data_IF_972663325513
#
_entry.id   IF_972663325513
#
_cell.length_a   1.000
_cell.length_b   1.000
_cell.length_c   1.000
_cell.angle_alpha   90.00
_cell.angle_beta   90.00
_cell.angle_gamma   90.00
#
_symmetry.space_group_name_H-M   'P 1'
#
loop_
_entity.id
_entity.type
_entity.pdbx_description
1 polymer ?
#
# COMPACT_ATOMS: atom_id res chain seq x y z
N UNK A 1 -10.11 2.14 8.64
CA UNK A 1 -8.65 2.01 9.04
C UNK A 1 -8.44 3.38 8.19
N UNK A 2 -7.60 3.41 8.89
CA UNK A 2 -6.65 4.21 8.31
C UNK A 2 -4.90 4.33 8.59
N UNK A 3 -4.17 5.56 7.92
CA UNK A 3 -2.42 5.17 7.66
C UNK A 3 -1.99 6.58 8.59
N UNK A 4 -1.29 6.70 9.45
CA UNK A 4 -0.55 7.72 10.25
C UNK A 4 0.58 7.97 9.81
N UNK A 5 0.99 8.62 9.42
CA UNK A 5 2.23 9.30 9.58
C UNK A 5 3.25 9.98 10.49
N UNK A 6 4.60 9.44 11.01
CA UNK A 6 5.00 10.32 12.60
C UNK A 6 6.81 10.65 11.96
N UNK A 7 7.40 11.35 12.84
CA UNK A 7 8.60 11.75 12.13
C UNK A 7 9.23 11.11 13.22
N UNK A 8 10.68 10.34 13.01
CA UNK A 8 11.20 9.82 13.94
C UNK A 8 12.61 10.47 14.37
N UNK A 9 12.62 10.75 15.48
CA UNK A 9 13.69 11.71 16.40
C UNK A 9 15.13 10.58 16.57
N UNK A 10 16.27 11.47 16.60
CA UNK A 10 17.32 10.84 16.97
C UNK A 10 17.59 9.75 18.05
N UNK A 11 16.41 10.09 18.99
CA UNK A 11 15.92 9.16 20.23
C UNK A 11 15.01 7.93 19.44
N UNK A 12 15.01 7.67 18.41
CA UNK A 12 14.39 6.75 17.81
C UNK A 12 12.28 6.58 18.21
N UNK A 13 12.11 7.84 19.51
CA UNK A 13 10.17 8.44 19.15
C UNK A 13 10.34 8.66 18.11
N UNK A 14 8.68 8.39 18.07
CA UNK A 14 7.63 8.66 17.03
C UNK A 14 7.19 10.48 17.96
N UNK A 15 7.02 11.53 16.90
CA UNK A 15 6.47 12.30 16.98
C UNK A 15 5.54 13.07 16.07
N UNK A 16 4.97 14.21 16.18
CA UNK A 16 4.11 14.76 14.73
C UNK A 16 3.37 13.54 14.22
N UNK A 17 2.32 13.12 14.62
CA UNK A 17 1.40 12.09 14.32
C UNK A 17 0.25 12.90 13.31
N UNK A 18 -0.03 12.86 12.38
CA UNK A 18 -0.60 13.17 10.91
C UNK A 18 -0.93 12.01 10.24
N UNK A 19 -2.51 12.25 10.17
CA UNK A 19 -2.90 11.38 9.17
C UNK A 19 -2.60 11.35 8.08
N UNK A 20 -2.30 10.08 7.30
CA UNK A 20 -1.38 10.26 6.23
C UNK A 20 -2.54 10.29 5.17
N UNK A 21 -3.69 9.24 5.30
CA UNK A 21 -4.75 8.91 4.21
C UNK A 21 -5.52 8.74 4.77
N UNK A 22 -7.49 8.93 4.71
CA UNK A 22 -8.61 8.89 4.75
C UNK A 22 -9.04 7.50 4.07
N UNK A 23 -8.32 6.88 2.72
CA UNK A 23 -8.57 6.12 2.52
C UNK A 23 -9.55 5.82 1.84
N UNK A 24 -9.88 6.86 1.28
CA UNK A 24 -11.10 7.15 -0.18
C UNK A 24 -10.46 6.96 -1.21
N UNK A 25 -11.27 5.95 -1.80
CA UNK A 25 -10.82 5.73 -3.34
C UNK A 25 -12.44 5.97 -3.91
N UNK A 26 -12.35 7.23 -4.86
CA UNK A 26 -13.88 7.28 -5.66
C UNK A 26 -14.82 7.61 -4.66
N UNK A 27 -14.97 8.38 -4.00
CA UNK A 27 -15.61 8.45 -2.43
C UNK A 27 -16.40 6.94 -1.84
N UNK A 28 -15.39 5.55 -1.66
CA UNK A 28 -15.33 4.39 -1.26
C UNK A 28 -14.38 4.45 -0.05
N UNK A 29 -14.90 3.91 0.73
CA UNK A 29 -13.91 3.87 2.17
C UNK A 29 -12.83 2.88 2.04
N UNK A 30 -12.32 2.50 1.51
CA UNK A 30 -11.39 1.48 1.11
C UNK A 30 -10.52 1.45 2.98
N UNK A 31 -10.17 -0.26 3.44
CA UNK A 31 -9.24 -0.47 4.35
C UNK A 31 -8.04 -0.93 3.96
N UNK A 32 -6.87 -0.05 4.52
CA UNK A 32 -5.54 -1.18 4.22
C UNK A 32 -5.19 -2.65 5.00
N UNK A 33 -4.36 -2.88 4.56
CA UNK A 33 -4.50 -4.22 5.76
C UNK A 33 -2.85 -4.33 5.43
N UNK A 34 -1.98 -4.67 4.36
CA UNK A 34 -0.60 -4.96 5.04
C UNK A 34 -0.32 -4.05 3.76
N UNK A 35 1.22 -3.07 3.92
CA UNK A 35 1.69 -1.92 3.14
C UNK A 35 3.15 -2.40 3.34
N UNK A 36 3.51 -1.50 2.27
CA UNK A 36 5.17 -1.32 1.91
C UNK A 36 5.66 -0.16 1.26
N UNK A 37 6.68 0.17 1.51
CA UNK A 37 6.96 2.11 0.79
C UNK A 37 8.24 1.37 -0.58
N UNK A 38 7.90 2.34 -1.02
CA UNK A 38 8.97 1.90 -2.87
C UNK A 38 9.99 2.95 -2.38
N UNK A 39 11.09 3.22 -3.11
CA UNK A 39 12.13 3.56 -3.20
C UNK A 39 11.71 5.30 -3.58
N UNK A 40 10.67 5.67 -4.12
CA UNK A 40 10.51 7.16 -3.83
C UNK A 40 9.55 7.59 -2.45
N UNK A 41 9.29 7.08 -1.77
CA UNK A 41 8.57 7.08 -0.66
C UNK A 41 7.09 7.03 -1.23
N UNK A 42 6.55 6.48 -2.00
CA UNK A 42 4.95 6.14 -2.10
C UNK A 42 5.27 4.58 -1.34
N UNK A 43 3.33 4.71 -0.76
CA UNK A 43 3.09 3.85 -0.27
C UNK A 43 1.93 3.00 -1.00
N UNK A 44 2.30 1.90 -0.91
CA UNK A 44 1.92 1.13 -1.78
C UNK A 44 0.94 0.03 -0.20
N UNK A 45 -0.41 -0.03 -0.49
CA UNK A 45 -1.33 -0.93 0.51
C UNK A 45 -2.45 -1.87 0.17
N UNK A 46 -2.18 -2.51 0.39
CA UNK A 46 -3.56 -3.62 0.26
C UNK A 46 -4.65 -3.22 0.34
N UNK A 47 -5.67 -2.43 -0.12
CA UNK A 47 -7.21 -1.78 -0.20
C UNK A 47 -8.02 -2.69 -0.48
N UNK A 48 -8.70 -2.83 0.66
CA UNK A 48 -10.10 -3.25 0.26
C UNK A 48 -11.28 -2.31 0.93
N UNK A 49 -12.84 -2.64 0.16
CA UNK A 49 -13.86 -2.25 0.34
C UNK A 49 -15.44 -2.86 0.66
N UNK A 50 -14.58 -4.12 1.42
CA UNK A 50 -15.90 -4.92 2.02
C UNK A 50 -17.08 -5.53 0.39
N UNK A 51 -18.27 -4.76 0.25
CA UNK A 51 -18.96 -5.71 -0.53
C UNK A 51 -18.47 -4.86 -1.76
N UNK A 52 -17.80 -3.75 -1.87
CA UNK A 52 -17.71 -2.91 -3.33
C UNK A 52 -16.46 -3.44 -3.90
N UNK A 53 -17.17 -4.31 -4.65
CA UNK A 53 -16.74 -4.73 -6.23
C UNK A 53 -15.96 -4.35 -7.06
N UNK A 54 -14.85 -4.40 -6.95
CA UNK A 54 -13.69 -3.66 -7.65
C UNK A 54 -12.95 -2.28 -7.45
N UNK A 55 -12.88 -2.46 -5.68
CA UNK A 55 -12.74 -2.26 -4.75
C UNK A 55 -11.26 -2.75 -4.19
N UNK A 56 -10.65 -4.45 -4.28
CA UNK A 56 -9.96 -4.93 -3.96
C UNK A 56 -8.83 -5.33 -4.89
N UNK A 57 -7.58 -5.50 -4.19
CA UNK A 57 -6.23 -4.69 -4.77
C UNK A 57 -5.62 -4.53 -3.83
N UNK A 58 -4.77 -3.48 -4.55
CA UNK A 58 -3.66 -2.58 -4.24
C UNK A 58 -4.05 -1.10 -4.42
N UNK A 59 -4.01 -0.06 -3.46
CA UNK A 59 -3.66 1.57 -3.90
C UNK A 59 -2.20 1.98 -3.36
N UNK A 60 -2.15 3.01 -4.24
CA UNK A 60 -0.24 3.54 -4.39
C UNK A 60 -1.04 4.96 -3.82
N UNK A 61 -0.26 5.44 -2.66
CA UNK A 61 -0.10 6.79 -2.23
C UNK A 61 0.95 7.37 -2.35
N UNK A 62 1.02 8.21 -3.03
CA UNK A 62 2.64 9.84 -2.83
C UNK A 62 2.36 9.86 -1.36
N UNK A 63 3.81 10.51 -0.95
CA UNK A 63 4.09 11.19 0.32
C UNK A 63 2.95 12.14 1.03
N UNK A 64 2.83 12.57 0.26
CA UNK A 64 1.93 13.51 0.84
C UNK A 64 0.33 12.72 0.82
N UNK A 65 -0.07 11.66 0.49
CA UNK A 65 -1.26 11.27 0.87
C UNK A 65 -2.23 10.80 -0.11
N UNK A 66 -1.60 11.27 -1.73
CA UNK A 66 -2.44 11.53 -2.58
C UNK A 66 -2.12 10.25 -2.88
N UNK A 67 -3.40 9.61 -3.49
CA UNK A 67 -3.87 8.66 -4.48
C UNK A 67 -3.30 8.84 -6.04
N UNK A 68 -2.15 7.71 -6.05
CA UNK A 68 -1.44 8.15 -7.62
C UNK A 68 -1.07 7.04 -8.26
N UNK A 69 -2.51 5.87 -7.91
CA UNK A 69 -2.36 4.18 -8.57
C UNK A 69 -2.85 3.29 -7.81
N UNK A 70 -3.82 2.61 -8.38
CA UNK A 70 -4.06 1.31 -8.24
C UNK A 70 -4.28 -0.02 -9.01
N UNK A 71 -4.21 -1.67 -8.52
CA UNK A 71 -4.17 -2.52 -9.13
C UNK A 71 -4.81 -3.38 -8.49
N UNK A 72 -6.06 -3.54 -9.71
CA UNK A 72 -7.69 -4.11 -9.16
C UNK A 72 -7.39 -5.74 -9.23
N UNK A 73 -7.80 -6.10 -8.12
CA UNK A 73 -7.68 -8.17 -7.80
C UNK A 73 -9.02 -8.42 -7.66
N UNK A 74 -9.50 -10.07 -8.36
CA UNK A 74 -11.13 -10.03 -8.06
C UNK A 74 -11.33 -10.96 -6.85
N UNK A 75 -10.16 -10.54 -5.80
CA UNK A 75 -10.75 -10.80 -4.75
C UNK A 75 -9.67 -10.07 -3.96
N UNK A 76 -9.62 -10.39 -2.61
CA UNK A 76 -9.28 -9.43 -1.35
C UNK A 76 -7.86 -9.83 -1.72
N UNK A 77 -7.33 -8.94 -0.71
CA UNK A 77 -5.65 -8.70 -1.14
C UNK A 77 -5.17 -8.31 0.70
N UNK A 78 -4.89 -9.25 1.27
CA UNK A 78 -4.10 -9.39 2.80
C UNK A 78 -3.15 -8.91 2.71
N UNK A 79 -2.10 -8.89 1.88
CA UNK A 79 -0.64 -8.66 2.15
C UNK A 79 0.25 -8.41 0.86
N UNK A 80 1.04 -7.61 0.93
CA UNK A 80 1.94 -6.82 -0.44
C UNK A 80 3.27 -7.09 0.13
N UNK A 81 4.42 -7.43 -1.21
CA UNK A 81 5.77 -7.32 -0.59
C UNK A 81 6.22 -7.29 -1.94
N UNK A 82 7.37 -6.09 -2.59
CA UNK A 82 8.38 -6.53 -3.14
C UNK A 82 9.10 -7.54 -3.00
N UNK A 83 9.84 -7.53 -4.43
CA UNK A 83 10.56 -8.95 -4.07
C UNK A 83 11.30 -9.18 -5.90
N UNK A 84 12.08 -9.89 -6.20
CA UNK A 84 12.67 -10.45 -7.01
C UNK A 84 14.08 -9.98 -7.20
N UNK A 85 15.18 -9.89 -7.78
CA UNK A 85 16.62 -9.25 -8.02
C UNK A 85 16.47 -8.34 -8.12
N UNK A 86 15.55 -7.24 -8.35
CA UNK A 86 15.84 -5.97 -8.48
C UNK A 86 14.39 -5.27 -7.91
N UNK A 87 14.15 -6.14 -6.71
CA UNK A 87 12.95 -5.48 -6.13
C UNK A 87 12.01 -4.84 -6.75
N UNK A 88 11.44 -4.95 -7.84
CA UNK A 88 10.68 -4.53 -8.90
C UNK A 88 9.43 -5.05 -9.23
N UNK A 89 9.47 -6.71 -8.46
CA UNK A 89 7.98 -7.42 -8.38
C UNK A 89 7.15 -7.12 -7.53
N UNK A 90 6.18 -6.71 -7.48
CA UNK A 90 5.33 -7.08 -6.49
C UNK A 90 4.05 -7.96 -6.36
N UNK A 91 4.58 -8.51 -5.40
CA UNK A 91 3.86 -9.84 -4.91
C UNK A 91 2.40 -9.36 -4.09
N UNK A 92 1.15 -9.91 -4.31
CA UNK A 92 0.23 -10.06 -3.38
C UNK A 92 -0.43 -10.97 -3.10
N UNK A 93 -0.42 -11.28 -1.77
CA UNK A 93 -1.22 -12.74 -0.96
C UNK A 93 -2.72 -12.13 -0.81
N UNK A 94 -3.23 -13.22 -2.12
CA UNK A 94 -4.84 -12.61 -1.70
C UNK A 94 -5.56 -13.82 -1.27
N UNK A 95 -7.08 -13.72 -0.76
CA UNK A 95 -7.17 -14.60 -0.25
C UNK A 95 -7.40 -15.89 -0.89
N UNK A 96 -7.05 -16.29 -2.16
CA UNK A 96 -7.12 -17.87 -2.60
C UNK A 96 -5.82 -17.81 -3.31
N UNK A 97 -5.42 -16.77 -4.05
CA UNK A 97 -4.60 -16.85 -4.98
C UNK A 97 -2.85 -16.09 -4.45
N UNK A 98 -1.99 -16.22 -5.16
CA UNK A 98 -1.07 -15.36 -5.34
C UNK A 98 -0.59 -14.75 -6.24
N UNK A 99 -0.72 -13.45 -6.35
CA UNK A 99 -0.54 -12.63 -7.78
C UNK A 99 0.64 -11.79 -7.57
N UNK A 100 1.21 -12.16 -9.01
CA UNK A 100 2.42 -10.89 -9.14
C UNK A 100 1.94 -9.89 -10.30
N UNK A 101 3.23 -8.46 -10.17
CA UNK A 101 3.28 -7.88 -11.52
C UNK A 101 4.93 -6.98 -11.29
N UNK A 102 5.02 -6.83 -12.27
CA UNK A 102 6.34 -6.04 -12.89
C UNK A 102 5.93 -4.94 -12.56
N UNK A 103 6.36 -3.48 -11.64
CA UNK A 103 6.38 -2.51 -11.51
C UNK A 103 7.47 -1.99 -12.33
N UNK A 104 6.94 -0.38 -12.60
CA UNK A 104 8.20 0.75 -12.86
C UNK A 104 8.91 0.96 -11.56
N UNK A 105 9.01 0.81 -10.35
CA UNK A 105 9.76 1.06 -9.16
C UNK A 105 10.42 0.01 -8.66
N UNK A 106 11.45 0.16 -7.64
CA UNK A 106 11.38 -0.99 -6.60
C UNK A 106 11.06 -0.71 -5.15
N UNK A 107 10.68 -1.43 -4.75
CA UNK A 107 10.37 -1.16 -3.29
C UNK A 107 11.67 -0.81 -2.19
N UNK A 108 11.24 -0.44 -1.54
CA UNK A 108 12.52 0.25 0.07
C UNK A 108 13.05 -0.66 0.40
N UNK A 109 14.51 -0.95 0.62
CA UNK A 109 14.95 -2.02 1.59
C UNK A 109 15.12 -1.44 3.27
N UNK A 110 14.94 -2.49 3.87
CA UNK A 110 14.86 -4.03 3.46
C UNK A 110 13.56 -4.37 3.33
N UNK A 111 12.94 -3.74 2.67
CA UNK A 111 11.86 -4.25 1.93
C UNK A 111 10.36 -4.48 3.01
#
# INVERSE_FOLDING_TARGET
GEIFVFDVGADHKLSNQKRFSDFMVDGVKCGPDGMRCDVNGNVWASSNAGRHVGYSGVTIWNPDGKLIGRIRLPEVCGNITFGGPKRNRLFMAASQSLYAVYVNTQGAAPG
#
